data_IF_169001304900
#
_entry.id   IF_169001304900
#
_cell.length_a   1.000
_cell.length_b   1.000
_cell.length_c   1.000
_cell.angle_alpha   90.00
_cell.angle_beta   90.00
_cell.angle_gamma   90.00
#
_symmetry.space_group_name_H-M   'P 1'
#
loop_
_entity.id
_entity.type
_entity.pdbx_description
1 polymer ?
#
# COMPACT_ATOMS: atom_id res chain seq x y z
N UNK A 1 -7.76 -7.27 2.35
CA UNK A 1 -7.22 -7.24 0.23
C UNK A 1 -6.17 -8.39 0.06
N UNK A 2 -5.93 -8.70 -1.24
CA UNK A 2 -5.49 -10.15 -1.26
C UNK A 2 -3.94 -9.73 -1.17
N UNK A 3 -3.23 -8.46 -1.39
CA UNK A 3 -1.69 -7.72 -1.44
C UNK A 3 -1.90 -8.06 -0.01
N UNK A 4 -2.75 -7.24 0.91
CA UNK A 4 -2.40 -7.13 2.24
C UNK A 4 -1.95 -8.49 2.90
N UNK A 5 -2.95 -9.71 3.19
CA UNK A 5 -2.24 -10.85 3.08
C UNK A 5 -1.40 -11.59 2.52
N UNK A 6 -1.46 -11.35 1.33
CA UNK A 6 0.04 -12.04 0.97
C UNK A 6 1.00 -11.35 1.32
N UNK A 7 1.41 -10.13 1.99
CA UNK A 7 2.28 -9.42 2.37
C UNK A 7 2.46 -9.43 3.97
N UNK A 8 1.42 -9.79 4.25
CA UNK A 8 1.53 -9.94 5.94
C UNK A 8 1.69 -8.69 6.58
N UNK A 9 1.02 -7.80 6.00
CA UNK A 9 0.45 -6.13 6.02
C UNK A 9 -1.25 -5.96 6.53
N UNK A 10 -1.20 -5.34 7.53
CA UNK A 10 -2.62 -4.65 7.54
C UNK A 10 -3.61 -3.79 6.57
N UNK A 11 -4.36 -3.97 6.57
CA UNK A 11 -4.96 -3.39 5.02
C UNK A 11 -5.42 -1.69 5.42
N UNK A 12 -5.08 -1.07 6.79
CA UNK A 12 -4.83 -0.06 6.84
C UNK A 12 -3.67 0.61 6.35
N UNK A 13 -2.57 -0.23 6.98
CA UNK A 13 -1.27 -0.01 6.07
C UNK A 13 -1.27 0.47 4.20
N UNK A 14 -1.60 -0.29 4.12
CA UNK A 14 -1.86 -0.48 2.19
C UNK A 14 -2.92 1.26 2.21
N UNK A 15 -4.38 1.26 2.72
CA UNK A 15 -4.82 2.31 2.91
C UNK A 15 -4.11 3.45 2.99
N UNK A 16 -3.29 3.37 3.87
CA UNK A 16 -2.72 4.61 4.76
C UNK A 16 -0.99 5.08 3.31
N UNK A 17 -0.45 4.23 2.71
CA UNK A 17 0.19 4.53 1.56
C UNK A 17 -0.54 4.89 0.34
N UNK A 18 -2.18 4.30 0.20
CA UNK A 18 -2.77 4.61 -1.14
C UNK A 18 -3.31 6.17 -0.80
N UNK A 19 -3.46 6.69 0.78
CA UNK A 19 -3.92 8.19 0.91
C UNK A 19 -2.83 8.96 1.28
N UNK A 20 -1.41 8.61 1.33
CA UNK A 20 -0.28 9.58 1.29
C UNK A 20 0.26 9.54 -0.22
N UNK A 21 -0.30 9.08 -0.79
CA UNK A 21 0.24 8.88 -2.57
C UNK A 21 1.29 8.07 -3.06
N UNK A 22 1.63 7.21 -1.61
CA UNK A 22 2.97 6.87 -1.63
C UNK A 22 2.83 4.95 -2.50
N UNK A 23 1.84 4.65 -2.97
CA UNK A 23 1.08 3.57 -3.30
C UNK A 23 0.23 3.80 -4.59
N UNK A 24 0.57 3.59 -5.48
CA UNK A 24 -0.45 3.59 -6.60
C UNK A 24 -1.46 2.73 -7.02
N UNK A 25 -3.16 2.67 -7.18
CA UNK A 25 -4.14 2.17 -7.52
C UNK A 25 -5.09 2.15 -8.51
N UNK A 26 -5.25 0.96 -9.12
CA UNK A 26 -6.23 0.83 -10.29
C UNK A 26 -7.39 0.38 -9.60
N UNK A 27 -8.62 1.50 -9.81
CA UNK A 27 -9.95 1.28 -9.87
C UNK A 27 -10.61 0.03 -10.85
N UNK A 28 -10.84 -1.02 -10.12
CA UNK A 28 -11.79 -1.74 -11.00
C UNK A 28 -13.06 -1.21 -11.53
N UNK A 29 -13.88 -1.81 -12.65
CA UNK A 29 -14.86 -1.42 -13.10
C UNK A 29 -16.24 -1.19 -11.75
N UNK A 30 -16.25 -2.61 -10.89
CA UNK A 30 -16.61 -2.39 -9.52
C UNK A 30 -16.47 -1.45 -8.51
N UNK A 31 -15.13 -0.68 -8.94
CA UNK A 31 -15.05 0.03 -7.66
C UNK A 31 -14.05 -0.05 -6.58
N UNK A 32 -13.36 -1.30 -6.84
CA UNK A 32 -12.64 -1.98 -5.80
C UNK A 32 -11.20 -1.62 -6.08
N UNK A 33 -10.49 -0.86 -5.06
CA UNK A 33 -9.28 -0.86 -5.66
C UNK A 33 -7.94 -2.01 -5.58
N UNK A 34 -7.23 -2.21 -6.75
CA UNK A 34 -6.00 -3.02 -7.09
C UNK A 34 -4.63 -2.01 -6.93
N UNK A 35 -3.69 -2.90 -6.42
CA UNK A 35 -2.76 -2.02 -6.20
C UNK A 35 -1.42 -3.25 -6.71
N UNK A 36 0.10 -2.72 -6.78
CA UNK A 36 0.80 -3.36 -7.70
C UNK A 36 1.45 -4.11 -6.80
N UNK A 37 1.74 -5.53 -6.96
CA UNK A 37 2.96 -6.37 -5.89
C UNK A 37 4.02 -5.65 -5.84
N UNK A 38 4.57 -5.65 -7.02
CA UNK A 38 6.20 -4.85 -6.38
C UNK A 38 6.31 -3.20 -6.00
N UNK A 39 5.01 -2.32 -6.00
CA UNK A 39 5.17 -1.47 -5.28
C UNK A 39 4.97 -1.36 -3.97
N UNK A 40 4.33 -2.07 -3.44
CA UNK A 40 3.93 -2.60 -2.12
C UNK A 40 5.16 -3.52 -1.78
N UNK A 41 6.08 -4.62 -2.24
CA UNK A 41 7.36 -5.21 -1.71
C UNK A 41 8.20 -4.16 -2.04
N UNK A 42 8.27 -2.52 -2.36
CA UNK A 42 9.21 -1.67 -2.72
C UNK A 42 9.15 -1.07 -0.93
N UNK A 43 7.65 -0.26 -0.51
CA UNK A 43 7.35 -0.28 0.63
C UNK A 43 7.83 -0.78 1.65
N UNK A 44 8.02 -2.22 1.68
CA UNK A 44 8.09 -2.94 2.82
C UNK A 44 9.58 -2.97 2.71
N UNK A 45 10.16 -3.21 1.96
CA UNK A 45 11.82 -2.92 1.75
C UNK A 45 12.38 -1.31 2.54
N UNK A 46 11.57 -0.46 1.93
CA UNK A 46 11.87 0.99 2.71
C UNK A 46 10.75 1.54 3.37
N UNK A 47 11.13 1.35 4.75
CA UNK A 47 10.35 1.03 5.82
C UNK A 47 10.70 2.85 6.64
N UNK A 48 12.09 2.74 5.77
CA UNK A 48 12.72 4.29 6.75
C UNK A 48 11.96 5.83 5.55
N UNK A 49 10.79 6.48 5.50
CA UNK A 49 10.59 7.28 4.56
C UNK A 49 9.20 7.96 5.47
N UNK A 50 8.51 7.53 6.59
CA UNK A 50 7.57 8.16 7.62
C UNK A 50 7.91 7.53 9.39
N UNK A 51 9.18 8.31 9.61
CA UNK A 51 9.83 9.33 10.73
C UNK A 51 10.16 10.42 10.67
N UNK A 52 8.63 11.17 10.12
CA UNK A 52 8.70 12.76 10.20
C UNK A 52 6.86 12.66 10.57
N UNK A 53 6.64 13.14 12.11
CA UNK A 53 7.11 13.75 12.47
C UNK A 53 7.35 13.29 13.94
N UNK A 54 7.83 14.27 15.27
CA UNK A 54 8.37 14.80 16.08
C UNK A 54 6.79 14.59 17.32
#
# INVERSE_FOLDING_TARGET
>A
MEVARAFGVSSDTVLNWARDGRLAFVRTPGGHRRYSRQQVEQLLKSPHGDREGS
#
